data_IF_550767829291
#
_entry.id   IF_550767829291
#
_cell.length_a   1.000
_cell.length_b   1.000
_cell.length_c   1.000
_cell.angle_alpha   90.00
_cell.angle_beta   90.00
_cell.angle_gamma   90.00
#
_symmetry.space_group_name_H-M   'P 1'
#
loop_
_entity.id
_entity.type
_entity.pdbx_description
1 polymer ?
#
# COMPACT_ATOMS: atom_id res chain seq x y z
N UNK A 1 2.49 -17.10 -15.84
CA UNK A 1 1.55 -15.99 -14.39
C UNK A 1 2.33 -16.36 -12.98
N UNK A 2 1.56 -18.02 -12.51
CA UNK A 2 2.21 -18.13 -10.78
C UNK A 2 3.17 -17.94 -10.51
N UNK A 3 4.58 -18.25 -11.82
CA UNK A 3 5.99 -18.64 -10.91
C UNK A 3 6.37 -16.64 -10.94
N UNK A 4 5.75 -16.02 -12.07
CA UNK A 4 6.34 -15.05 -12.59
C UNK A 4 5.39 -13.93 -11.51
N UNK A 5 4.21 -14.64 -10.95
CA UNK A 5 3.85 -13.62 -9.55
C UNK A 5 4.70 -13.54 -8.01
N UNK A 6 5.51 -15.22 -8.06
CA UNK A 6 5.92 -15.43 -7.10
C UNK A 6 7.57 -14.76 -7.14
N UNK A 7 8.30 -14.99 -8.21
CA UNK A 7 9.63 -14.10 -8.67
C UNK A 7 9.46 -12.87 -8.68
N UNK A 8 8.21 -11.87 -9.09
CA UNK A 8 8.17 -10.56 -8.77
C UNK A 8 7.79 -10.73 -7.07
N UNK A 9 7.01 -11.11 -6.96
CA UNK A 9 6.66 -11.01 -5.18
C UNK A 9 8.07 -11.10 -4.69
N UNK A 10 8.92 -11.63 -4.78
CA UNK A 10 10.90 -12.30 -4.07
C UNK A 10 11.72 -10.99 -4.51
N UNK A 11 11.37 -10.70 -5.36
CA UNK A 11 12.21 -9.23 -6.21
C UNK A 11 11.57 -8.21 -5.28
N UNK A 12 10.79 -7.90 -5.27
CA UNK A 12 10.03 -6.26 -5.10
C UNK A 12 9.64 -6.59 -2.98
N UNK A 13 9.84 -7.62 -2.84
CA UNK A 13 9.69 -7.72 -0.93
C UNK A 13 11.06 -7.14 -0.35
N UNK A 14 10.39 -6.23 0.53
CA UNK A 14 11.94 -5.81 1.32
C UNK A 14 13.05 -6.84 1.45
N UNK A 15 14.07 -6.20 1.32
CA UNK A 15 15.74 -7.06 1.81
C UNK A 15 16.20 -5.98 3.14
N UNK A 16 16.26 -6.64 4.11
CA UNK A 16 17.45 -6.60 5.51
C UNK A 16 18.47 -5.18 5.50
N UNK A 17 18.68 -4.87 4.22
CA UNK A 17 19.59 -4.02 4.08
C UNK A 17 18.90 -2.37 3.64
N UNK A 18 17.51 -2.24 2.72
CA UNK A 18 16.50 -1.64 2.59
C UNK A 18 15.90 -0.91 4.18
N UNK A 19 15.36 -2.06 4.76
CA UNK A 19 15.03 -2.34 6.00
C UNK A 19 15.70 -1.09 6.97
N UNK A 20 16.86 -1.73 7.24
CA UNK A 20 18.10 -0.48 7.60
C UNK A 20 18.20 0.71 7.25
N UNK A 21 18.67 0.71 6.08
CA UNK A 21 18.17 2.26 5.66
C UNK A 21 16.97 3.00 6.00
N UNK A 22 15.83 2.17 5.67
CA UNK A 22 14.49 2.78 6.14
C UNK A 22 14.77 3.32 7.70
N UNK A 23 15.04 2.33 8.19
CA UNK A 23 15.15 2.88 9.95
C UNK A 23 16.23 3.93 10.08
N UNK A 24 17.27 4.14 9.69
CA UNK A 24 18.23 5.36 9.90
C UNK A 24 17.44 6.25 9.41
N UNK A 25 17.05 6.44 8.16
CA UNK A 25 15.98 7.38 8.03
C UNK A 25 15.25 7.91 9.18
N UNK A 26 14.66 7.03 9.62
CA UNK A 26 13.67 7.23 10.63
C UNK A 26 14.31 7.85 11.95
N UNK A 27 15.29 6.96 12.06
CA UNK A 27 16.09 7.78 13.33
C UNK A 27 16.78 9.01 13.06
N UNK A 28 17.03 9.58 12.28
CA UNK A 28 17.50 11.09 12.02
C UNK A 28 15.95 11.96 12.60
N UNK A 29 15.14 11.66 11.33
CA UNK A 29 13.91 12.60 11.93
C UNK A 29 13.37 12.29 13.63
N UNK A 30 12.95 11.21 14.21
CA UNK A 30 12.88 11.01 15.15
C UNK A 30 13.62 12.19 16.17
N UNK A 31 15.09 11.96 15.84
CA UNK A 31 16.33 12.86 16.64
C UNK A 31 15.65 14.16 16.38
N UNK A 32 15.28 15.28 15.24
CA UNK A 32 15.02 16.24 15.63
C UNK A 32 13.19 16.09 16.01
N UNK A 33 12.52 15.10 16.23
CA UNK A 33 11.21 15.31 17.22
C UNK A 33 11.83 15.50 18.51
N UNK A 34 12.64 14.60 19.01
CA UNK A 34 12.79 14.34 20.35
C UNK A 34 13.23 15.78 20.70
N UNK A 35 14.35 16.40 20.38
CA UNK A 35 15.10 17.96 20.29
C UNK A 35 13.90 19.08 20.31
N UNK A 36 12.73 18.90 19.76
CA UNK A 36 11.56 19.73 19.93
C UNK A 36 10.59 19.20 20.86
N UNK A 37 10.60 17.93 20.72
CA UNK A 37 9.42 17.22 22.20
C UNK A 37 9.91 16.31 22.75
N UNK A 38 10.78 16.56 23.49
CA UNK A 38 11.25 15.32 24.34
C UNK A 38 10.49 14.02 24.39
N UNK A 39 8.76 13.81 25.39
CA UNK A 39 8.27 13.40 25.45
C UNK A 39 6.94 12.87 24.31
N UNK A 40 7.22 13.37 22.97
CA UNK A 40 6.94 12.73 21.90
C UNK A 40 7.29 10.80 21.85
N UNK A 41 5.97 10.08 21.01
CA UNK A 41 6.29 9.28 21.03
C UNK A 41 6.57 9.04 19.47
N UNK A 42 7.07 8.47 18.76
CA UNK A 42 7.42 8.39 17.29
C UNK A 42 6.94 7.11 16.63
N UNK A 43 6.24 6.95 16.23
CA UNK A 43 5.64 5.51 15.84
C UNK A 43 5.65 5.42 14.15
N UNK A 44 6.53 4.26 13.94
CA UNK A 44 6.14 3.82 11.82
C UNK A 44 4.50 3.20 11.87
N UNK A 45 4.08 3.55 10.97
CA UNK A 45 2.79 2.52 10.88
C UNK A 45 2.96 2.52 9.19
N UNK A 46 1.07 1.96 8.44
CA UNK A 46 1.29 1.73 7.14
C UNK A 46 2.18 0.55 6.53
N UNK A 47 2.47 0.64 5.16
CA UNK A 47 3.12 -0.43 4.42
C UNK A 47 4.43 -0.69 4.97
N UNK A 48 5.11 -0.01 5.80
CA UNK A 48 6.69 0.05 6.31
C UNK A 48 6.40 -1.23 7.63
N UNK A 49 5.40 -0.83 8.55
CA UNK A 49 4.89 -1.71 9.62
C UNK A 49 4.96 -2.88 9.22
N UNK A 50 3.85 -3.23 8.13
CA UNK A 50 2.97 -4.12 7.56
C UNK A 50 4.12 -5.46 6.97
N UNK A 51 5.36 -4.88 6.53
CA UNK A 51 6.34 -5.41 5.23
C UNK A 51 5.30 -5.41 4.02
N UNK A 52 4.38 -4.84 3.66
CA UNK A 52 3.59 -4.98 2.32
C UNK A 52 3.67 -3.70 1.44
N UNK A 53 5.31 -3.25 1.77
CA UNK A 53 6.15 -1.70 1.12
C UNK A 53 6.30 -2.45 -0.25
N UNK A 54 6.15 -1.44 -1.67
CA UNK A 54 6.94 -1.98 -2.66
C UNK A 54 9.00 -0.42 -2.33
N UNK A 55 9.77 -1.05 -3.02
CA UNK A 55 11.02 -0.59 -2.69
C UNK A 55 11.13 1.25 -2.97
N UNK A 56 10.16 1.58 -3.44
CA UNK A 56 9.69 2.93 -3.85
C UNK A 56 8.55 3.72 -2.68
N UNK A 57 8.09 2.96 -1.95
CA UNK A 57 6.95 3.11 -0.87
C UNK A 57 7.51 4.13 0.15
N UNK A 58 6.93 5.01 0.35
CA UNK A 58 7.10 6.40 1.56
C UNK A 58 6.98 5.77 2.84
N UNK A 59 7.30 6.46 3.52
CA UNK A 59 7.67 5.74 5.30
C UNK A 59 6.66 6.39 6.04
N UNK A 60 5.62 6.00 6.25
CA UNK A 60 4.73 6.48 7.17
C UNK A 60 5.08 6.71 8.83
N UNK A 61 4.78 8.18 9.18
CA UNK A 61 5.22 8.46 10.81
C UNK A 61 4.39 9.29 11.40
N UNK A 62 3.66 8.56 12.74
CA UNK A 62 2.72 9.35 13.52
C UNK A 62 3.59 9.67 14.88
N UNK A 63 3.73 10.80 15.00
CA UNK A 63 3.62 11.52 16.29
C UNK A 63 2.71 11.34 17.15
N UNK A 64 2.67 11.19 18.87
CA UNK A 64 1.96 11.80 19.42
C UNK A 64 2.43 12.08 20.11
N UNK A 65 1.70 13.08 21.07
CA UNK A 65 2.45 13.73 22.12
C UNK A 65 0.58 14.56 22.59
N UNK A 66 1.30 15.61 23.34
CA UNK A 66 -0.19 16.80 24.09
C UNK A 66 0.47 17.92 23.11
N UNK A 67 -0.85 18.62 22.32
CA UNK A 67 -0.89 19.35 21.46
C UNK A 67 -2.45 20.24 21.59
N UNK A 68 -2.41 20.98 21.85
CA UNK A 68 -3.26 22.27 21.53
C UNK A 68 -3.93 22.47 20.24
N UNK A 69 -3.27 23.00 19.36
CA UNK A 69 -2.46 22.92 18.12
C UNK A 69 -1.62 22.61 17.62
N UNK A 70 -2.12 21.65 16.23
CA UNK A 70 -1.05 20.78 15.48
C UNK A 70 0.44 21.32 15.17
N UNK A 71 1.34 21.10 15.45
CA UNK A 71 2.62 21.81 15.53
C UNK A 71 3.42 21.17 14.32
N UNK A 72 2.78 21.67 13.26
CA UNK A 72 3.14 21.29 11.46
C UNK A 72 4.55 21.84 10.99
N UNK A 73 4.12 23.23 11.11
CA UNK A 73 5.06 24.44 10.88
C UNK A 73 6.34 24.20 11.50
N UNK A 74 6.18 24.12 13.06
CA UNK A 74 7.13 24.03 13.63
C UNK A 74 8.09 22.91 13.27
N UNK A 75 7.41 21.47 12.95
CA UNK A 75 8.31 20.56 12.55
C UNK A 75 9.07 20.81 11.43
N UNK A 76 8.40 21.22 10.46
CA UNK A 76 8.39 21.64 9.00
C UNK A 76 10.09 22.61 9.05
N UNK A 77 10.02 23.59 10.26
CA UNK A 77 11.16 24.59 9.87
C UNK A 77 11.92 23.95 10.87
N UNK A 78 11.55 22.69 11.71
CA UNK A 78 13.47 22.39 12.27
C UNK A 78 13.63 20.81 11.56
N UNK A 79 12.80 20.33 10.58
CA UNK A 79 13.87 19.19 9.66
C UNK A 79 14.63 19.77 8.61
N UNK A 80 14.09 21.13 7.79
CA UNK A 80 15.07 22.18 7.33
C UNK A 80 15.90 22.62 7.93
N UNK A 81 16.19 23.12 8.83
CA UNK A 81 17.16 23.66 9.91
C UNK A 81 18.03 22.59 10.11
N UNK A 82 18.04 20.88 10.15
CA UNK A 82 18.71 19.71 9.89
C UNK A 82 19.18 19.20 9.20
N UNK A 83 18.95 19.82 8.21
CA UNK A 83 19.30 18.93 6.40
C UNK A 83 18.72 17.41 6.47
N UNK A 84 17.57 17.44 6.77
CA UNK A 84 17.39 15.93 6.88
C UNK A 84 16.76 15.76 5.91
N UNK A 85 15.81 16.68 5.47
CA UNK A 85 15.12 16.82 3.75
C UNK A 85 15.90 17.32 2.74
N UNK A 86 15.46 17.01 1.40
CA UNK A 86 16.35 17.85 0.54
C UNK A 86 14.97 19.60 0.51
N UNK A 87 16.10 20.57 0.43
CA UNK A 87 15.56 22.08 0.55
C UNK A 87 13.79 21.99 0.02
N UNK A 88 13.61 21.50 -0.79
CA UNK A 88 12.25 21.78 -1.45
C UNK A 88 11.27 20.98 -1.32
N UNK A 89 11.45 19.72 -0.86
CA UNK A 89 10.67 18.62 -0.62
C UNK A 89 9.90 18.87 0.47
N UNK A 90 10.35 19.53 1.07
CA UNK A 90 9.15 19.70 2.71
C UNK A 90 7.87 20.37 2.74
N UNK A 91 6.97 19.76 2.47
CA UNK A 91 5.52 20.38 2.07
C UNK A 91 4.83 19.99 3.76
N UNK A 92 3.93 21.09 4.16
CA UNK A 92 2.75 21.08 4.78
C UNK A 92 1.30 20.67 3.87
N UNK A 93 0.83 19.48 4.28
CA UNK A 93 -0.50 19.34 3.46
C UNK A 93 -1.58 19.65 4.56
N UNK A 94 -1.82 20.95 4.99
CA UNK A 94 -2.98 21.44 6.10
C UNK A 94 -4.30 20.86 6.32
N UNK A 95 -4.67 21.12 4.65
CA UNK A 95 -6.43 20.85 4.66
C UNK A 95 -6.74 19.88 3.88
N UNK A 96 -6.36 18.64 4.39
CA UNK A 96 -6.61 17.50 4.70
C UNK A 96 -7.31 16.74 5.44
N UNK A 97 -8.09 16.07 5.61
CA UNK A 97 -8.77 15.25 6.33
C UNK A 97 -7.68 15.16 7.80
N UNK A 98 -6.61 14.66 7.24
CA UNK A 98 -5.28 13.86 7.96
C UNK A 98 -4.16 14.78 7.80
N UNK A 99 -4.13 15.95 8.28
CA UNK A 99 -3.15 16.92 8.20
C UNK A 99 -1.66 16.21 8.17
N UNK A 100 -0.87 16.39 7.28
CA UNK A 100 0.26 15.69 6.83
C UNK A 100 1.66 16.71 6.98
N UNK A 101 2.55 16.16 6.83
CA UNK A 101 4.22 16.91 6.47
C UNK A 101 4.42 15.97 5.52
N UNK A 102 4.97 16.01 4.17
CA UNK A 102 5.52 15.38 3.22
C UNK A 102 7.07 15.66 3.16
N UNK A 103 7.78 14.79 2.90
CA UNK A 103 9.57 15.05 2.60
C UNK A 103 9.83 14.06 1.82
N UNK A 104 11.26 14.32 1.33
CA UNK A 104 11.94 13.36 0.75
C UNK A 104 13.13 13.35 1.73
N UNK A 105 13.73 12.43 2.03
CA UNK A 105 15.36 12.41 2.96
C UNK A 105 16.23 12.94 2.08
N UNK A 106 17.15 13.89 2.38
CA UNK A 106 18.03 14.09 1.59
C UNK A 106 19.15 13.19 1.25
N UNK A 107 19.67 12.21 1.87
CA UNK A 107 21.02 11.53 1.53
C UNK A 107 20.61 10.02 0.76
N UNK A 108 18.59 9.06 1.31
CA UNK A 108 18.20 7.84 0.61
C UNK A 108 17.45 8.33 -0.58
N UNK A 109 16.78 9.55 -0.43
CA UNK A 109 15.55 9.35 -1.45
C UNK A 109 14.38 9.09 -0.96
N UNK A 110 14.26 8.90 -0.15
CA UNK A 110 13.23 8.00 0.65
C UNK A 110 12.09 9.20 0.87
N UNK A 111 10.77 8.65 0.53
CA UNK A 111 9.90 10.13 0.78
C UNK A 111 9.40 9.81 2.44
N UNK A 112 8.86 10.24 3.28
CA UNK A 112 8.19 10.27 4.48
C UNK A 112 7.22 11.17 4.41
N UNK A 113 6.15 10.53 4.85
CA UNK A 113 5.07 11.43 5.19
C UNK A 113 4.58 11.12 6.95
N UNK A 114 4.93 12.33 7.32
CA UNK A 114 4.70 12.55 8.93
C UNK A 114 3.15 13.12 8.82
N UNK A 115 2.30 12.37 10.48
CA UNK A 115 1.08 13.07 10.95
C UNK A 115 1.29 12.93 12.04
N UNK A 116 0.11 13.12 13.18
CA UNK A 116 -0.07 13.82 14.05
C UNK A 116 -1.41 13.05 15.12
N UNK A 117 -0.86 12.33 16.02
CA UNK A 117 -2.05 11.50 17.06
C UNK A 117 -3.10 10.70 15.90
N UNK A 118 -2.60 10.64 15.04
CA UNK A 118 -3.45 9.39 14.20
C UNK A 118 -3.54 8.04 14.80
N UNK A 119 -4.50 7.87 15.86
CA UNK A 119 -3.97 6.45 16.47
C UNK A 119 -4.61 5.16 16.05
N UNK A 120 -5.20 5.14 14.39
CA UNK A 120 -6.05 3.93 13.99
C UNK A 120 -5.04 3.41 13.33
N UNK A 121 -3.33 3.57 12.77
CA UNK A 121 -2.77 3.19 12.24
C UNK A 121 -1.89 1.91 12.28
N UNK A 122 -1.62 1.99 13.65
CA UNK A 122 -0.71 0.63 14.79
C UNK A 122 -2.29 -0.27 14.54
N UNK A 123 -3.31 -0.41 15.07
CA UNK A 123 -4.45 -1.35 14.58
C UNK A 123 -4.76 -1.73 13.53
N UNK A 124 -4.47 -1.36 12.58
CA UNK A 124 -4.61 -1.05 11.01
C UNK A 124 -3.26 -2.16 10.48
N UNK A 125 -2.36 -2.01 10.88
CA UNK A 125 -1.27 -2.66 10.79
C UNK A 125 -1.58 -4.05 11.39
N UNK A 126 -1.54 -4.38 12.75
CA UNK A 126 -2.01 -5.37 13.09
C UNK A 126 -3.06 -6.02 12.86
N UNK A 127 -4.62 -5.86 12.08
CA UNK A 127 -5.62 -6.45 11.56
C UNK A 127 -4.61 -6.86 10.54
N UNK A 128 -4.08 -6.37 9.48
CA UNK A 128 -3.43 -6.50 8.02
C UNK A 128 -2.54 -7.72 8.42
N UNK A 129 -1.77 -8.04 9.15
CA UNK A 129 -0.96 -9.09 9.61
C UNK A 129 -1.70 -10.18 10.13
N UNK A 130 -2.70 -10.21 10.69
CA UNK A 130 -3.42 -11.33 11.09
C UNK A 130 -4.52 -11.42 9.57
N UNK A 131 -4.94 -10.67 8.50
CA UNK A 131 -5.23 -11.04 7.56
C UNK A 131 -4.15 -12.09 6.97
N UNK A 132 -2.76 -11.68 6.62
CA UNK A 132 -2.16 -12.42 6.26
C UNK A 132 -1.67 -13.62 6.75
N UNK A 133 -1.82 -13.73 8.39
CA UNK A 133 -1.73 -14.58 8.49
C UNK A 133 -3.11 -16.28 8.18
N UNK A 134 -4.11 -15.51 8.12
CA UNK A 134 -5.44 -15.84 7.80
C UNK A 134 -5.37 -16.44 5.87
N UNK A 135 -4.79 -15.65 5.49
CA UNK A 135 -4.50 -15.51 3.89
C UNK A 135 -3.26 -15.37 3.82
N UNK A 136 -2.22 -16.72 3.34
CA UNK A 136 -1.11 -16.46 3.10
C UNK A 136 -0.66 -16.01 1.48
N UNK A 137 -1.94 -15.70 0.71
CA UNK A 137 -1.54 -15.77 -1.22
C UNK A 137 -1.96 -13.72 -0.70
N UNK A 138 -2.18 -13.19 0.21
CA UNK A 138 -2.25 -11.85 0.27
C UNK A 138 -0.93 -11.12 0.10
N UNK A 139 0.17 -11.48 0.39
CA UNK A 139 1.26 -10.58 0.37
C UNK A 139 1.24 -10.47 -1.44
N UNK A 140 1.23 -11.76 -2.00
CA UNK A 140 1.51 -11.69 -3.61
C UNK A 140 0.92 -11.23 -4.52
N UNK A 141 -0.56 -11.36 -4.47
CA UNK A 141 -1.67 -10.36 -4.77
C UNK A 141 -1.39 -9.16 -4.51
N UNK A 142 -1.24 -8.44 -3.79
CA UNK A 142 -0.97 -6.86 -2.77
C UNK A 142 -0.03 -6.49 -3.59
N UNK A 143 1.18 -6.83 -3.55
CA UNK A 143 2.28 -6.35 -4.08
C UNK A 143 2.23 -5.96 -5.54
N UNK A 144 1.58 -7.21 -6.49
CA UNK A 144 1.12 -7.16 -7.65
C UNK A 144 0.61 -5.55 -7.92
N UNK A 145 -1.08 -5.74 -7.02
CA UNK A 145 -2.17 -4.75 -6.86
C UNK A 145 -1.49 -3.15 -7.11
N UNK A 146 -0.39 -3.20 -6.09
CA UNK A 146 0.03 -2.16 -5.76
C UNK A 146 0.90 -1.40 -6.47
N UNK A 147 1.86 -2.48 -7.71
CA UNK A 147 2.71 -1.86 -8.46
C UNK A 147 2.05 -1.64 -9.64
N UNK A 148 1.06 -2.56 -9.70
CA UNK A 148 -0.21 -2.02 -11.04
C UNK A 148 -0.72 -0.73 -10.73
N UNK A 149 -0.96 -0.55 -10.29
CA UNK A 149 -2.04 1.13 -9.36
C UNK A 149 -0.87 1.95 -9.52
N UNK A 150 0.50 2.16 -8.42
CA UNK A 150 1.24 2.92 -9.12
C UNK A 150 1.81 3.00 -9.74
N UNK A 151 2.18 2.48 -11.19
CA UNK A 151 2.91 2.97 -12.17
C UNK A 151 1.44 3.34 -13.57
N UNK A 152 0.64 3.33 -12.56
CA UNK A 152 -0.58 4.42 -13.19
C UNK A 152 -0.86 5.46 -12.80
N UNK A 153 -0.04 5.75 -11.90
CA UNK A 153 -0.79 6.89 -10.52
C UNK A 153 -1.93 6.92 -10.36
N UNK A 154 -2.93 5.49 -9.96
CA UNK A 154 -3.95 5.56 -9.43
C UNK A 154 -4.23 4.83 -7.57
N UNK A 155 -2.41 4.98 -7.27
CA UNK A 155 -2.60 4.75 -5.88
C UNK A 155 -2.76 5.75 -4.65
N UNK A 156 -2.71 6.89 -5.14
CA UNK A 156 -3.20 8.06 -4.24
C UNK A 156 -4.51 8.68 -4.32
N UNK A 157 -4.77 8.79 -2.88
CA UNK A 157 -6.19 9.37 -2.69
C UNK A 157 -6.22 10.34 -3.22
N UNK A 158 -5.10 11.40 -2.81
CA UNK A 158 -5.62 12.87 -3.29
C UNK A 158 -5.80 13.36 -4.78
N UNK A 159 -5.68 12.45 -5.67
CA UNK A 159 -5.97 12.03 -7.08
C UNK A 159 -7.71 11.82 -7.49
N UNK A 160 -7.88 10.94 -5.94
CA UNK A 160 -8.70 9.82 -6.33
C UNK A 160 -8.62 8.35 -6.33
N UNK A 161 -7.27 8.16 -6.70
CA UNK A 161 -7.11 6.81 -6.66
C UNK A 161 -7.17 5.67 -5.63
N UNK A 162 -6.63 4.59 -5.52
CA UNK A 162 -7.16 3.13 -4.21
C UNK A 162 -5.96 3.65 -3.61
N UNK A 163 -6.26 4.09 -1.96
CA UNK A 163 -4.88 3.81 -1.19
C UNK A 163 -4.78 2.67 -0.81
N UNK A 164 -3.60 2.32 -0.30
CA UNK A 164 -3.09 0.52 0.00
C UNK A 164 -3.96 0.21 0.91
N UNK A 165 -4.85 0.88 2.15
CA UNK A 165 -5.63 0.19 3.11
C UNK A 165 -7.04 -0.42 2.26
N UNK A 166 -7.37 0.34 1.46
CA UNK A 166 -8.38 -0.05 0.76
C UNK A 166 -8.53 -0.97 -0.16
N UNK A 167 -6.91 -1.10 -0.66
CA UNK A 167 -6.58 -1.65 -1.52
C UNK A 167 -6.73 -3.10 -0.85
N UNK A 168 -5.92 -3.22 0.12
CA UNK A 168 -5.53 -4.83 1.12
C UNK A 168 -7.18 -5.07 1.15
N UNK A 169 -8.26 -4.55 1.88
CA UNK A 169 -9.50 -4.73 2.40
C UNK A 169 -10.28 -5.06 0.89
N UNK A 170 -9.54 -4.90 -0.61
CA UNK A 170 -10.77 -5.21 -1.86
C UNK A 170 -9.95 -6.73 -2.20
N UNK A 171 -8.91 -6.75 -1.43
CA UNK A 171 -8.17 -8.20 -1.72
C UNK A 171 -8.60 -9.27 -0.71
N UNK A 172 -8.95 -9.27 0.44
CA UNK A 172 -9.66 -9.44 1.65
C UNK A 172 -11.52 -9.97 1.26
N UNK A 173 -11.65 -9.32 1.11
CA UNK A 173 -13.24 -9.02 0.62
C UNK A 173 -12.91 -10.28 -0.43
N UNK A 174 -11.90 -10.02 -1.54
CA UNK A 174 -12.17 -10.77 -2.93
C UNK A 174 -11.90 -12.71 -2.36
N UNK A 175 -11.07 -12.89 -1.57
CA UNK A 175 -10.74 -14.03 -0.44
C UNK A 175 -11.61 -14.42 0.52
N UNK A 176 -12.09 -13.84 0.45
CA UNK A 176 -13.47 -14.09 1.76
C UNK A 176 -14.70 -14.58 1.32
N UNK A 177 -14.74 -14.17 0.53
CA UNK A 177 -15.75 -14.82 -1.08
C UNK A 177 -15.79 -15.46 -1.49
N UNK A 178 -14.86 -15.45 -2.02
CA UNK A 178 -14.22 -16.56 -3.28
C UNK A 178 -15.08 -18.10 -3.42
N UNK A 179 -15.38 -18.40 -3.90
CA UNK A 179 -16.02 -19.89 -4.26
C UNK A 179 -15.68 -20.68 -4.00
N UNK A 180 -14.04 -20.50 -4.40
CA UNK A 180 -12.97 -21.64 -4.14
C UNK A 180 -12.73 -21.92 -2.60
N UNK A 181 -12.48 -23.06 -2.06
CA UNK A 181 -12.40 -22.98 -0.58
C UNK A 181 -10.55 -23.21 -0.74
N UNK A 182 -9.91 -23.99 -2.15
CA UNK A 182 -8.54 -23.48 -2.76
C UNK A 182 -7.86 -22.35 -2.13
N UNK A 183 -9.13 -21.28 -2.64
CA UNK A 183 -8.39 -19.89 -2.98
C UNK A 183 -7.68 -18.98 -1.89
N UNK A 184 -7.72 -19.45 -0.24
CA UNK A 184 -7.20 -19.34 0.78
C UNK A 184 -5.66 -20.00 1.36
N UNK A 185 -5.44 -21.15 0.54
CA UNK A 185 -4.99 -21.98 0.75
C UNK A 185 -3.18 -21.59 0.04
N UNK A 186 -2.20 -22.36 0.90
CA UNK A 186 -0.60 -22.21 0.29
C UNK A 186 -0.75 -22.44 -0.77
N UNK A 187 -1.58 -23.57 -1.58
CA UNK A 187 -0.89 -23.79 -2.84
C UNK A 187 -1.98 -23.50 -4.10
N UNK A 188 -2.48 -22.34 -3.76
CA UNK A 188 -3.48 -21.59 -4.76
C UNK A 188 -2.66 -21.15 -5.60
N UNK A 189 -3.26 -21.09 -6.54
CA UNK A 189 -2.83 -20.77 -8.33
C UNK A 189 -2.86 -19.46 -8.23
N UNK A 190 -2.08 -18.41 -7.90
CA UNK A 190 -1.81 -16.68 -7.90
C UNK A 190 -2.18 -16.24 -9.05
N UNK A 191 -1.95 -16.76 -10.26
CA UNK A 191 -2.17 -16.60 -11.54
C UNK A 191 -3.56 -16.19 -12.02
N UNK A 192 -4.16 -17.37 -11.48
CA UNK A 192 -5.74 -17.44 -11.27
C UNK A 192 -6.35 -16.65 -10.86
N UNK A 193 -6.37 -16.25 -9.35
CA UNK A 193 -6.74 -15.58 -8.48
C UNK A 193 -6.56 -14.25 -8.22
N UNK A 194 -5.36 -13.56 -9.19
CA UNK A 194 -4.96 -12.30 -9.79
C UNK A 194 -6.06 -11.84 -10.78
N UNK A 195 -6.15 -12.67 -12.22
CA UNK A 195 -7.19 -12.68 -13.30
C UNK A 195 -8.85 -12.62 -12.47
N UNK A 196 -8.82 -13.61 -11.68
CA UNK A 196 -10.27 -13.39 -11.25
C UNK A 196 -10.61 -12.06 -10.50
N UNK A 197 -9.52 -11.80 -9.36
CA UNK A 197 -9.58 -10.48 -9.22
C UNK A 197 -9.77 -9.34 -10.06
N UNK A 198 -8.78 -8.96 -10.94
CA UNK A 198 -9.78 -7.79 -11.95
C UNK A 198 -10.78 -8.21 -12.51
N UNK A 199 -11.16 -9.46 -12.74
CA UNK A 199 -12.51 -9.68 -13.35
C UNK A 199 -13.47 -9.27 -12.56
N UNK A 200 -13.92 -9.51 -11.17
CA UNK A 200 -14.09 -8.89 -10.36
C UNK A 200 -14.61 -7.48 -10.25
N UNK A 201 -13.39 -6.82 -10.22
CA UNK A 201 -13.09 -5.49 -9.71
C UNK A 201 -13.59 -4.75 -10.66
N UNK A 202 -13.00 -5.38 -12.04
CA UNK A 202 -12.59 -4.76 -13.44
C UNK A 202 -14.54 -4.70 -14.05
N UNK A 203 -15.39 -5.66 -13.83
CA UNK A 203 -16.51 -5.90 -14.93
C UNK A 203 -17.93 -6.45 -14.10
N UNK A 204 -17.48 -6.74 -12.84
CA UNK A 204 -18.87 -7.41 -11.78
C UNK A 204 -19.44 -7.18 -10.46
N UNK A 205 -18.32 -6.04 -10.15
CA UNK A 205 -18.76 -5.77 -8.63
C UNK A 205 -19.22 -4.24 -9.26
N UNK A 206 -20.64 -3.98 -8.90
CA UNK A 206 -21.39 -2.76 -8.64
C UNK A 206 -21.06 -2.15 -7.49
N UNK A 207 -19.99 -0.93 -8.28
CA UNK A 207 -19.85 0.20 -7.53
C UNK A 207 -21.02 1.11 -7.32
N UNK A 208 -21.88 0.99 -7.94
CA UNK A 208 -22.90 2.04 -7.79
C UNK A 208 -23.84 1.60 -6.42
N UNK A 209 -24.29 0.31 -6.36
CA UNK A 209 -24.82 -0.17 -5.16
C UNK A 209 -24.79 -0.95 -4.57
N UNK A 210 -23.20 -1.75 -4.69
CA UNK A 210 -22.81 -2.26 -3.87
C UNK A 210 -21.53 -1.89 -2.53
N UNK A 211 -21.90 -1.75 -1.42
CA UNK A 211 -20.50 -2.42 -0.66
C UNK A 211 -19.73 -3.01 -0.01
N UNK A 212 -18.67 -2.90 0.57
CA UNK A 212 -17.75 -4.27 1.07
C UNK A 212 -17.86 -4.05 2.34
N UNK A 213 -18.44 -4.99 3.07
CA UNK A 213 -17.92 -5.58 4.55
C UNK A 213 -16.96 -6.76 4.78
N UNK A 214 -15.98 -6.35 5.78
CA UNK A 214 -15.02 -7.32 5.92
C UNK A 214 -15.19 -8.15 7.41
N UNK A 215 -16.22 -7.74 8.18
CA UNK A 215 -16.30 -8.22 9.46
C UNK A 215 -17.14 -9.72 9.08
N UNK A 216 -16.95 -10.60 10.11
CA UNK A 216 -17.79 -12.38 9.88
C UNK A 216 -17.40 -13.09 9.16
N UNK A 217 -16.25 -12.68 8.13
CA UNK A 217 -16.41 -13.51 7.11
C UNK A 217 -16.58 -12.73 6.02
N UNK A 218 -16.92 -11.91 5.59
CA UNK A 218 -16.94 -10.60 4.97
C UNK A 218 -18.40 -10.80 3.90
N UNK A 219 -18.77 -9.98 3.71
CA UNK A 219 -20.28 -10.05 2.82
C UNK A 219 -19.88 -8.57 2.21
N UNK A 220 -21.04 -9.06 0.57
CA UNK A 220 -21.59 -7.32 0.52
C UNK A 220 -22.76 -6.95 0.34
N UNK A 221 -22.98 -5.90 0.82
CA UNK A 221 -23.87 -4.84 1.12
C UNK A 221 -24.73 -4.38 0.14
N UNK A 222 -25.85 -3.31 0.84
CA UNK A 222 -26.79 -2.56 -0.02
C UNK A 222 -26.38 -1.27 0.19
N UNK A 223 -25.46 -0.39 -0.39
CA UNK A 223 -25.09 0.96 -0.52
C UNK A 223 -26.83 2.01 0.59
N UNK A 224 -28.20 1.60 -0.52
CA UNK A 224 -29.52 2.20 -0.01
C UNK A 224 -29.59 1.73 1.61
N UNK A 225 -28.95 0.68 1.84
CA UNK A 225 -29.81 0.17 3.42
C UNK A 225 -28.21 1.06 4.38
N UNK A 226 -27.52 0.88 3.96
CA UNK A 226 -26.03 1.52 4.88
C UNK A 226 -26.67 3.05 4.56
N UNK A 227 -26.64 3.68 3.90
CA UNK A 227 -27.11 4.68 3.81
C UNK A 227 -28.44 5.49 4.92
N UNK A 228 -29.48 4.60 5.25
CA UNK A 228 -30.50 4.45 6.63
C UNK A 228 -29.74 4.23 7.47
N UNK A 229 -28.35 3.81 7.46
CA UNK A 229 -27.53 3.98 9.09
C UNK A 229 -26.74 4.77 9.42
N UNK A 230 -26.41 6.22 7.90
CA UNK A 230 -25.47 6.90 8.51
C UNK A 230 -26.09 8.06 8.79
N UNK A 231 -25.32 8.62 9.08
CA UNK A 231 -25.97 10.31 10.06
C UNK A 231 -25.67 11.18 9.11
N UNK A 232 -27.23 12.13 9.44
CA UNK A 232 -27.66 12.43 8.16
C UNK A 232 -26.70 13.74 7.06
N UNK A 233 -26.96 13.30 6.07
CA UNK A 233 -26.08 13.82 5.23
C UNK A 233 -24.78 12.85 3.82
N UNK A 234 -24.89 12.28 4.96
CA UNK A 234 -23.73 11.60 4.06
C UNK A 234 -24.32 10.83 3.60
N UNK A 235 -23.44 9.90 2.28
CA UNK A 235 -23.57 9.03 1.58
C UNK A 235 -22.38 7.97 1.35
N UNK A 236 -22.85 6.72 1.26
CA UNK A 236 -21.53 5.70 0.61
C UNK A 236 -20.90 6.25 -0.75
N UNK A 237 -19.34 6.48 -0.59
CA UNK A 237 -18.69 6.85 -1.95
C UNK A 237 -18.75 5.78 -2.50
N UNK A 238 -18.00 6.22 -3.78
CA UNK A 238 -18.31 5.15 -5.26
C UNK A 238 -17.28 4.08 -4.47
N UNK A 239 -16.69 3.59 -3.89
CA UNK A 239 -15.99 2.39 -3.56
C UNK A 239 -16.36 2.45 -1.99
N UNK A 240 -17.10 1.96 -1.23
CA UNK A 240 -17.63 1.95 -0.30
C UNK A 240 -17.01 0.48 0.30
N UNK A 241 -16.63 1.03 1.55
CA UNK A 241 -15.67 -0.22 2.14
C UNK A 241 -16.03 -0.02 4.26
N UNK A 242 -16.79 -0.80 4.52
CA UNK A 242 -17.20 -0.53 5.77
C UNK A 242 -15.45 -0.53 6.79
N UNK A 243 -15.12 0.33 7.08
CA UNK A 243 -13.95 0.07 8.11
C UNK A 243 -14.15 -1.09 9.41
N UNK A 244 -13.73 -2.02 8.91
CA UNK A 244 -13.41 -2.90 10.58
C UNK A 244 -13.07 -2.50 11.68
N UNK A 245 -12.30 -1.53 11.64
CA UNK A 245 -11.38 -0.76 13.22
C UNK A 245 -12.33 0.35 13.52
N UNK A 246 -13.19 0.97 12.63
CA UNK A 246 -13.79 2.47 13.10
C UNK A 246 -15.18 1.86 12.70
N UNK A 247 -16.34 1.75 13.39
CA UNK A 247 -17.35 2.04 12.48
C UNK A 247 -18.20 3.02 12.28
N UNK A 248 -18.98 3.24 11.30
CA UNK A 248 -19.68 4.10 10.27
C UNK A 248 -18.56 4.85 9.59
N UNK A 249 -16.94 4.64 9.73
CA UNK A 249 -16.14 4.86 8.40
C UNK A 249 -16.50 4.65 7.64
N UNK A 250 -16.28 5.55 6.50
CA UNK A 250 -16.11 4.31 4.87
C UNK A 250 -14.03 4.38 4.27
N UNK A 251 -14.13 3.65 4.42
CA UNK A 251 -12.26 3.81 4.19
C UNK A 251 -12.05 4.17 2.11
N UNK A 252 -12.91 4.49 1.27
CA UNK A 252 -13.17 4.85 0.45
C UNK A 252 -13.50 5.90 0.02
N UNK A 253 -13.73 6.37 0.89
CA UNK A 253 -14.70 7.73 0.33
C UNK A 253 -13.65 8.77 -0.32
N UNK A 254 -12.56 8.81 0.39
CA UNK A 254 -11.77 9.48 -1.19
C UNK A 254 -10.93 8.80 -2.24
N UNK A 255 -11.82 7.69 -2.35
CA UNK A 255 -11.18 7.33 -3.65
C UNK A 255 -12.66 7.73 -4.80
N UNK A 256 -12.37 8.71 -5.02
CA UNK A 256 -13.82 9.39 -5.80
C UNK A 256 -13.65 9.27 -7.59
N UNK A 257 -12.44 8.70 -7.70
CA UNK A 257 -11.52 8.13 -9.26
C UNK A 257 -11.45 6.81 -9.04
N UNK A 258 -12.19 6.02 -8.35
CA UNK A 258 -12.78 4.33 -8.33
C UNK A 258 -13.35 3.96 -9.93
N UNK A 259 -13.76 4.54 -10.80
CA UNK A 259 -14.44 4.48 -11.91
C UNK A 259 -12.98 3.99 -12.84
N UNK A 260 -11.93 5.07 -12.74
CA UNK A 260 -10.77 5.25 -13.54
C UNK A 260 -10.10 3.62 -13.20
N UNK A 261 -10.03 3.50 -12.28
CA UNK A 261 -9.39 1.91 -11.39
C UNK A 261 -10.26 0.56 -12.05
N UNK A 262 -11.64 0.86 -11.97
CA UNK A 262 -12.36 -0.21 -12.26
C UNK A 262 -11.67 -0.52 -14.08
N UNK A 263 -11.49 0.89 -14.69
CA UNK A 263 -11.45 0.42 -16.40
C UNK A 263 -9.74 -0.05 -15.92
N UNK A 264 -8.72 0.70 -15.73
CA UNK A 264 -7.72 -0.26 -15.58
C UNK A 264 -7.51 -1.86 -14.84
N UNK A 265 -8.66 -2.36 -14.12
CA UNK A 265 -8.66 -3.73 -13.90
C UNK A 265 -9.04 -4.25 -14.94
N UNK A 266 -10.46 -3.79 -15.72
CA UNK A 266 -11.12 -4.83 -17.03
C UNK A 266 -9.61 -4.66 -17.96
N UNK A 267 -9.24 -3.75 -18.17
CA UNK A 267 -8.34 -4.08 -18.98
C UNK A 267 -6.83 -5.08 -18.71
N UNK A 268 -6.82 -5.10 -17.12
CA UNK A 268 -5.56 -5.96 -16.97
C UNK A 268 -5.88 -7.38 -16.84
N UNK A 269 -7.09 -7.59 -16.71
CA UNK A 269 -8.38 -8.88 -17.16
C UNK A 269 -8.40 -9.35 -17.97
N UNK A 270 -8.34 -8.43 -19.23
CA UNK A 270 -8.13 -8.85 -20.79
C UNK A 270 -6.78 -9.70 -21.43
N UNK A 271 -5.74 -8.14 -20.58
CA UNK A 271 -4.68 -8.46 -21.04
C UNK A 271 -4.13 -10.28 -20.78
N UNK A 272 -4.09 -10.48 -19.44
CA UNK A 272 -3.97 -11.46 -18.93
C UNK A 272 -4.25 -12.53 -19.34
N UNK A 273 -5.91 -12.44 -19.74
CA UNK A 273 -6.74 -13.94 -19.97
C UNK A 273 -6.45 -14.25 -21.42
N UNK A 274 -6.04 -12.77 -21.96
CA UNK A 274 -5.38 -12.98 -23.32
C UNK A 274 -4.30 -14.04 -23.22
N UNK A 275 -3.48 -13.30 -22.96
CA UNK A 275 -2.02 -13.79 -22.50
C UNK A 275 -1.97 -15.42 -22.31
N UNK A 276 -3.07 -16.04 -21.76
CA UNK A 276 -2.86 -17.12 -20.63
C UNK A 276 -3.99 -17.95 -21.48
N UNK A 277 -4.44 -17.57 -22.19
CA UNK A 277 -5.16 -19.00 -23.39
C UNK A 277 -4.99 -19.50 -24.27
N UNK A 278 -5.00 -20.66 -24.38
CA UNK A 278 -4.39 -22.03 -25.53
C UNK A 278 -4.03 -21.37 -26.92
N UNK A 279 -5.09 -20.41 -27.54
CA UNK A 279 -4.83 -19.47 -28.67
C UNK A 279 -3.91 -18.32 -28.84
N UNK A 280 -2.79 -18.22 -27.57
CA UNK A 280 -2.17 -17.05 -27.59
C UNK A 280 -1.09 -17.16 -28.41
N UNK A 281 -0.46 -18.32 -28.70
CA UNK A 281 0.32 -18.39 -30.04
C UNK A 281 0.26 -18.51 -31.39
N UNK A 282 -0.66 -17.73 -31.21
CA UNK A 282 -1.13 -17.61 -32.91
C UNK A 282 -1.42 -15.69 -32.95
N UNK A 283 -1.10 -15.08 -31.78
CA UNK A 283 -1.40 -14.11 -31.88
C UNK A 283 0.13 -13.17 -32.26
N UNK A 284 0.56 -12.26 -32.88
CA UNK A 284 2.11 -11.51 -32.26
C UNK A 284 2.42 -11.24 -31.37
N UNK A 285 2.47 -11.80 -30.51
CA UNK A 285 2.95 -11.60 -29.24
C UNK A 285 4.18 -11.57 -29.12
N UNK A 286 5.11 -10.52 -28.35
CA UNK A 286 6.34 -10.44 -27.99
C UNK A 286 7.23 -11.83 -27.42
N UNK A 287 7.87 -12.91 -28.23
CA UNK A 287 7.88 -14.15 -27.07
C UNK A 287 9.10 -13.64 -26.02
N UNK A 288 9.63 -12.01 -25.90
CA UNK A 288 10.60 -11.81 -24.89
C UNK A 288 9.66 -11.10 -23.72
N UNK A 289 8.22 -10.78 -23.63
CA UNK A 289 7.34 -9.98 -23.04
C UNK A 289 6.62 -11.15 -22.31
N UNK A 290 7.20 -10.86 -21.00
CA UNK A 290 6.67 -12.09 -19.49
C UNK A 290 5.04 -11.96 -19.75
N UNK A 291 4.13 -12.59 -18.92
CA UNK A 291 2.71 -12.37 -18.96
C UNK A 291 2.30 -11.17 -18.17
N UNK A 292 2.74 -11.06 -16.89
CA UNK A 292 3.05 -10.35 -15.55
C UNK A 292 3.62 -8.89 -16.37
N UNK A 293 4.67 -9.16 -17.17
CA UNK A 293 4.95 -7.88 -17.86
C UNK A 293 4.39 -6.76 -18.63
N UNK A 294 3.05 -7.76 -19.20
CA UNK A 294 2.42 -7.06 -19.98
C UNK A 294 1.16 -6.10 -19.20
N UNK A 295 1.45 -6.10 -17.75
CA UNK A 295 0.56 -5.33 -17.11
C UNK A 295 1.07 -4.37 -16.03
N UNK A 296 2.30 -4.80 -15.37
CA UNK A 296 3.28 -4.16 -14.43
C UNK A 296 4.54 -4.07 -15.07
N UNK A 297 5.57 -3.37 -14.90
CA UNK A 297 6.93 -2.84 -15.06
C UNK A 297 7.77 -2.30 -13.93
N UNK A 298 8.86 -3.46 -13.87
CA UNK A 298 10.31 -2.57 -12.63
C UNK A 298 11.12 -1.89 -13.83
N UNK A 299 11.00 -0.60 -12.96
CA UNK A 299 12.20 0.57 -14.25
C UNK A 299 13.52 0.07 -13.80
N UNK A 300 14.22 0.51 -14.49
CA UNK A 300 15.83 0.09 -13.91
C UNK A 300 16.07 1.25 -13.19
N UNK A 301 15.43 2.34 -12.70
CA UNK A 301 15.41 3.27 -11.70
C UNK A 301 15.66 3.11 -10.38
N UNK A 302 14.54 1.88 -10.19
CA UNK A 302 14.15 1.18 -9.07
C UNK A 302 15.52 -0.38 -8.78
N UNK A 303 15.52 -1.01 -10.03
CA UNK A 303 16.71 -1.55 -10.07
C UNK A 303 18.37 -1.16 -9.54
N UNK A 304 18.24 0.17 -9.97
CA UNK A 304 19.81 1.03 -9.87
C UNK A 304 19.72 1.07 -8.08
N UNK A 305 18.31 1.74 -7.61
CA UNK A 305 18.85 2.25 -6.32
C UNK A 305 18.79 1.08 -5.31
N UNK A 306 17.74 0.06 -5.67
CA UNK A 306 18.00 -1.10 -4.63
C UNK A 306 19.48 -1.69 -5.09
N UNK A 307 20.15 -1.47 -6.39
CA UNK A 307 21.47 -2.16 -6.32
C UNK A 307 22.93 -0.77 -5.41
N UNK A 308 22.39 0.67 -4.97
CA UNK A 308 22.79 1.20 -4.56
C UNK A 308 22.67 0.92 -3.00
N UNK A 309 21.57 0.71 -2.55
CA UNK A 309 21.38 0.36 -1.07
C UNK A 309 22.55 -0.86 -0.62
N UNK A 310 22.08 -1.95 -1.76
CA UNK A 310 23.00 -2.67 -1.16
C UNK A 310 24.55 -2.75 -1.21
N UNK A 311 24.89 -1.94 -1.61
CA UNK A 311 26.61 -1.45 -2.24
C UNK A 311 26.78 -0.50 -0.52
N UNK A 312 25.92 0.40 -0.11
CA UNK A 312 25.67 1.02 0.86
C UNK A 312 25.49 0.46 2.09
N UNK A 313 24.48 -0.46 2.46
CA UNK A 313 23.92 -1.61 3.36
C UNK A 313 24.57 -2.80 4.02
N UNK A 314 24.65 -3.33 2.54
CA UNK A 314 24.88 -4.81 2.19
C UNK A 314 26.19 -5.39 3.26
N UNK A 315 26.96 -4.43 3.25
CA UNK A 315 28.05 -4.99 3.98
C UNK A 315 28.13 -5.04 5.55
N UNK A 316 27.34 -4.42 6.16
CA UNK A 316 27.20 -4.51 7.82
C UNK A 316 27.14 -5.70 8.32
N UNK A 317 26.31 -6.36 7.43
CA UNK A 317 25.77 -7.78 7.51
C UNK A 317 26.98 -9.12 7.74
N UNK A 318 27.79 -8.44 6.93
CA UNK A 318 28.93 -9.73 7.07
C UNK A 318 29.84 -9.74 8.28
N UNK A 319 30.05 -8.49 9.19
CA UNK A 319 30.37 -8.14 10.04
C UNK A 319 30.06 -8.45 11.41
N UNK A 320 29.00 -8.33 11.56
CA UNK A 320 28.05 -8.82 12.95
C UNK A 320 27.47 -10.80 12.76
N UNK A 321 28.05 -11.17 11.92
CA UNK A 321 27.98 -13.04 11.68
C UNK A 321 29.58 -13.17 11.42
N UNK A 322 30.31 -12.42 12.16
CA UNK A 322 31.75 -13.43 12.01
C UNK A 322 32.44 -12.36 13.50
N UNK A 323 31.35 -12.34 14.32
CA UNK A 323 31.42 -12.24 15.56
C UNK A 323 31.19 -13.06 16.86
N UNK A 324 30.48 -14.02 16.67
CA UNK A 324 29.93 -15.37 17.55
C UNK A 324 30.47 -16.28 17.04
N UNK A 325 31.40 -16.60 16.85
CA UNK A 325 32.58 -17.86 16.74
C UNK A 325 32.99 -18.12 17.79
#
# INVERSE_FOLDING_TARGET
LHEEIIDFYKYMSPRPEEERMRMEVVNRIENVIKELWPNADVQIFGSFKTGLYLPTSDIDLVVFGKWETLPLWTLEEALRKHNVADENSVKVLDKATVPIIKLTDSFTEVKVDISFNVQNGVKAAQLIKDFIKKYPVLPYLVLVLKQFLLQRDLNEVFTGGIGSYSLFLMAVSFLQLHPREDACMPNANYGVLLIEFFELYGRHFNYLKTGIRIKDGGSYVAKDEVQKSMLDGYRPSMLYIEDPLQPGNDVGRSSYGAMQVKQAFDYAYVVLSHAVSPIAKYYPNNETESILGRIIRVTQEVATYRDWISKQWGMQSRTESSCNG
#
